data_IF_004094956850
#
_entry.id   IF_004094956850
#
_cell.length_a   1.000
_cell.length_b   1.000
_cell.length_c   1.000
_cell.angle_alpha   90.00
_cell.angle_beta   90.00
_cell.angle_gamma   90.00
#
_symmetry.space_group_name_H-M   'P 1'
#
loop_
_entity.id
_entity.type
_entity.pdbx_description
1 polymer ?
#
# COMPACT_ATOMS: atom_id res chain seq x y z
N UNK A 1 -6.65 2.11 -6.54
CA UNK A 1 -6.56 2.34 -5.53
C UNK A 1 -5.27 1.92 -5.23
N UNK A 2 -4.31 2.51 -4.31
CA UNK A 2 -2.61 1.71 -3.72
C UNK A 2 -2.88 2.09 -2.68
N UNK A 3 -1.37 0.65 -1.69
CA UNK A 3 -1.24 0.77 -0.50
C UNK A 3 0.31 0.47 -0.61
N UNK A 4 0.71 1.76 -0.61
CA UNK A 4 2.08 1.94 -0.59
C UNK A 4 3.18 2.26 0.55
N UNK A 5 4.03 0.81 0.62
CA UNK A 5 4.93 0.88 1.03
C UNK A 5 5.96 1.87 1.57
N UNK A 6 6.61 1.82 2.91
CA UNK A 6 7.51 3.17 3.47
C UNK A 6 8.72 3.39 2.82
N UNK A 7 9.22 2.30 1.99
CA UNK A 7 10.73 2.19 0.83
C UNK A 7 10.27 3.21 -0.32
N UNK A 8 9.20 3.70 -0.66
CA UNK A 8 9.26 4.57 -1.76
C UNK A 8 9.32 6.35 -1.41
N UNK A 9 9.23 6.37 -0.23
CA UNK A 9 10.10 7.52 0.48
C UNK A 9 11.39 7.63 0.70
N UNK A 10 12.23 5.86 0.60
CA UNK A 10 12.98 6.05 1.21
C UNK A 10 13.36 5.43 2.57
N UNK A 11 15.36 5.21 2.63
CA UNK A 11 15.36 4.35 3.70
C UNK A 11 15.16 5.08 5.49
N UNK A 12 14.96 6.47 5.41
CA UNK A 12 14.46 7.13 6.67
C UNK A 12 13.20 7.29 7.34
N UNK A 13 12.43 6.72 6.01
CA UNK A 13 10.97 6.85 6.11
C UNK A 13 11.35 5.22 6.52
N UNK A 14 11.41 4.52 6.45
CA UNK A 14 11.69 3.07 6.75
C UNK A 14 12.04 2.98 8.09
N UNK A 15 12.95 3.53 8.66
CA UNK A 15 13.60 3.34 10.01
C UNK A 15 12.44 4.15 10.48
N UNK A 16 11.80 5.65 10.24
CA UNK A 16 10.36 5.94 11.21
C UNK A 16 9.40 4.99 11.50
N UNK A 17 9.34 4.45 10.52
CA UNK A 17 7.91 3.28 10.43
C UNK A 17 8.02 2.60 11.65
N UNK A 18 9.43 1.70 11.86
CA UNK A 18 9.56 1.02 13.09
C UNK A 18 9.44 1.78 14.21
N UNK A 19 10.31 2.99 13.97
CA UNK A 19 10.10 3.50 15.21
C UNK A 19 8.77 4.03 15.67
N UNK A 20 8.36 4.49 14.99
CA UNK A 20 6.66 4.89 15.15
C UNK A 20 6.06 3.15 15.81
N UNK A 21 6.08 2.09 15.19
CA UNK A 21 5.78 0.77 15.89
C UNK A 21 6.15 0.33 17.37
N UNK A 22 7.40 0.52 17.43
CA UNK A 22 7.78 0.48 18.46
C UNK A 22 7.16 1.78 19.71
N UNK A 23 7.30 2.56 19.00
CA UNK A 23 6.54 3.52 20.33
C UNK A 23 5.48 3.63 20.52
N UNK A 24 4.05 2.73 19.79
CA UNK A 24 2.91 2.33 20.00
C UNK A 24 3.08 1.44 21.28
N UNK A 25 4.02 0.24 20.58
CA UNK A 25 4.08 -1.30 21.47
C UNK A 25 4.32 -0.39 23.00
N UNK A 26 5.29 0.23 22.99
CA UNK A 26 6.37 0.47 24.38
C UNK A 26 4.92 1.64 25.07
N UNK A 27 3.66 2.01 24.40
CA UNK A 27 3.05 2.71 25.18
C UNK A 27 1.78 2.18 26.17
N UNK A 28 1.94 0.55 25.72
CA UNK A 28 0.81 -0.41 26.19
C UNK A 28 1.30 -1.93 26.42
N UNK A 29 2.79 -1.68 26.38
CA UNK A 29 3.46 -3.58 26.65
C UNK A 29 3.00 -4.14 27.61
N UNK A 30 2.89 -3.20 29.29
CA UNK A 30 2.25 -3.74 30.39
C UNK A 30 0.89 -4.04 30.36
N UNK A 31 0.09 -3.61 29.55
CA UNK A 31 -1.50 -3.84 29.60
C UNK A 31 -1.77 -5.10 28.45
N UNK A 32 -0.84 -5.65 27.69
CA UNK A 32 -0.67 -6.84 26.37
C UNK A 32 -1.05 -8.11 27.26
N UNK A 33 -0.03 -7.95 28.09
CA UNK A 33 -0.11 -9.65 29.06
C UNK A 33 -1.09 -9.48 29.59
N UNK A 34 -1.81 -8.90 30.44
CA UNK A 34 -2.73 -9.09 31.49
C UNK A 34 -4.40 -8.49 31.72
N UNK A 35 -4.61 -9.33 30.30
CA UNK A 35 -6.29 -9.04 30.00
C UNK A 35 -6.89 -7.84 29.91
N UNK A 36 -5.51 -6.68 29.96
CA UNK A 36 -6.16 -5.10 30.00
C UNK A 36 -7.44 -4.69 29.46
N UNK A 37 -7.99 -3.97 29.49
CA UNK A 37 -9.68 -3.18 29.00
C UNK A 37 -9.16 -2.84 27.66
N UNK A 38 -9.34 -3.55 26.96
CA UNK A 38 -9.28 -2.98 25.32
C UNK A 38 -9.48 -1.84 25.06
N UNK A 39 -10.65 -1.48 25.37
CA UNK A 39 -10.65 0.35 25.40
C UNK A 39 -9.58 1.56 26.31
N UNK A 40 -9.20 0.77 26.96
CA UNK A 40 -7.66 1.94 27.99
C UNK A 40 -6.77 1.56 27.06
N UNK A 41 -6.32 0.60 26.14
CA UNK A 41 -5.37 -0.23 25.26
C UNK A 41 -5.75 0.86 24.32
N UNK A 42 -6.39 1.15 23.72
CA UNK A 42 -7.05 1.97 22.34
C UNK A 42 -6.53 3.24 22.75
N UNK A 43 -7.58 3.82 23.45
CA UNK A 43 -7.36 5.26 24.36
C UNK A 43 -5.79 5.52 24.41
N UNK A 44 -5.22 4.79 25.23
CA UNK A 44 -3.62 4.91 25.19
C UNK A 44 -2.96 5.16 23.86
N UNK A 45 -2.89 4.15 23.04
CA UNK A 45 -2.75 3.97 21.64
C UNK A 45 -3.13 5.27 20.65
N UNK A 46 -4.17 5.64 20.83
CA UNK A 46 -4.55 6.78 19.82
C UNK A 46 -4.22 8.51 20.57
N UNK A 47 -3.93 8.77 21.79
CA UNK A 47 -3.11 9.65 22.70
C UNK A 47 -1.33 9.45 22.25
N UNK A 48 -1.05 8.21 22.24
CA UNK A 48 0.36 7.77 21.67
C UNK A 48 0.42 8.27 20.63
N UNK A 49 0.05 7.65 19.56
CA UNK A 49 -0.30 8.25 18.21
C UNK A 49 -0.38 9.97 18.14
N UNK A 50 -1.11 10.93 18.66
CA UNK A 50 -1.72 12.39 18.44
C UNK A 50 -0.58 12.62 19.22
N UNK A 51 0.52 12.03 19.85
CA UNK A 51 1.33 13.18 20.64
C UNK A 51 2.45 13.36 20.10
N UNK A 52 3.30 14.53 20.87
CA UNK A 52 4.49 15.34 20.00
C UNK A 52 5.55 14.08 20.27
N UNK A 53 5.75 12.97 20.70
CA UNK A 53 6.58 12.67 21.20
C UNK A 53 6.45 11.22 19.82
N UNK A 54 5.66 11.27 18.93
CA UNK A 54 5.87 10.42 17.93
C UNK A 54 6.72 10.72 16.59
N UNK A 55 7.66 9.93 16.45
CA UNK A 55 8.82 10.20 15.41
C UNK A 55 7.84 10.59 13.96
N UNK A 56 7.73 12.02 13.49
CA UNK A 56 7.24 12.46 12.16
C UNK A 56 8.20 12.96 11.58
N UNK A 57 9.41 13.46 11.30
CA UNK A 57 10.25 14.10 11.03
C UNK A 57 10.19 13.65 9.64
N UNK A 58 9.82 12.77 8.84
CA UNK A 58 10.12 12.10 7.38
C UNK A 58 8.64 12.16 6.86
N UNK A 59 7.73 11.26 7.41
CA UNK A 59 6.51 11.78 7.03
C UNK A 59 5.72 13.24 7.24
N UNK A 60 5.77 13.45 7.94
CA UNK A 60 5.36 14.83 8.58
C UNK A 60 3.87 14.48 9.76
N UNK A 61 3.32 13.16 9.64
CA UNK A 61 2.17 12.67 10.23
C UNK A 61 2.51 11.39 10.38
N UNK A 62 2.18 10.83 11.64
CA UNK A 62 2.33 9.27 11.70
C UNK A 62 1.38 8.35 10.91
N UNK A 63 2.48 7.09 10.54
CA UNK A 63 1.95 5.93 9.91
C UNK A 63 1.99 4.71 10.25
N UNK A 64 2.68 4.79 11.05
CA UNK A 64 2.54 3.34 11.74
C UNK A 64 0.72 3.22 12.70
N UNK A 65 0.14 2.43 12.38
CA UNK A 65 -1.29 2.45 13.38
C UNK A 65 -2.50 3.48 12.14
N UNK A 66 -2.32 3.89 11.32
CA UNK A 66 -2.64 4.97 10.64
C UNK A 66 -2.44 4.89 8.77
N UNK A 67 -2.56 5.60 7.92
CA UNK A 67 -2.58 5.41 6.63
C UNK A 67 -2.26 7.50 5.80
N UNK A 68 -1.96 7.59 5.05
CA UNK A 68 -1.42 9.00 4.30
C UNK A 68 -2.48 9.05 3.35
N UNK A 69 -3.34 9.68 2.52
CA UNK A 69 -3.69 9.52 1.29
C UNK A 69 -3.19 10.35 0.17
N UNK A 70 -1.81 10.79 0.54
CA UNK A 70 -1.41 11.94 -0.19
C UNK A 70 -0.18 11.63 -0.43
N UNK A 71 0.51 11.13 -1.41
CA UNK A 71 2.23 11.26 -1.82
C UNK A 71 2.35 11.96 -2.95
N UNK A 72 3.82 13.01 -2.88
CA UNK A 72 4.24 13.93 -4.02
C UNK A 72 3.50 14.91 -3.76
N UNK A 73 3.98 16.37 -4.03
CA UNK A 73 3.89 17.35 -4.63
C UNK A 73 2.51 17.43 -5.02
N UNK A 74 1.39 18.35 -4.77
CA UNK A 74 -0.01 18.54 -5.33
C UNK A 74 0.34 19.23 -6.82
N UNK A 75 -0.54 18.54 -7.71
CA UNK A 75 -0.54 19.35 -8.97
C UNK A 75 -2.11 20.26 -9.09
N UNK A 76 -2.04 21.15 -10.55
CA UNK A 76 -3.10 22.48 -9.81
C UNK A 76 -4.68 21.42 -10.90
N UNK A 77 -4.51 20.59 -11.26
CA UNK A 77 -5.71 19.58 -11.53
C UNK A 77 -6.67 18.49 -10.09
N UNK A 78 -5.61 18.79 -9.08
CA UNK A 78 -6.48 18.09 -7.85
C UNK A 78 -5.44 16.65 -7.74
N UNK A 79 -5.22 16.27 -8.72
CA UNK A 79 -3.78 15.15 -8.38
C UNK A 79 -2.91 15.32 -7.51
N UNK A 80 -2.41 14.06 -6.99
CA UNK A 80 -0.78 14.18 -6.44
C UNK A 80 -0.07 13.80 -7.52
N UNK A 81 1.27 14.19 -7.50
CA UNK A 81 2.05 13.71 -8.65
C UNK A 81 2.27 12.57 -8.54
N UNK A 82 1.70 11.56 -7.33
CA UNK A 82 2.40 10.38 -8.17
C UNK A 82 0.70 9.69 -8.66
N UNK A 83 0.04 10.00 -8.72
CA UNK A 83 -1.29 9.87 -9.12
C UNK A 83 -1.30 9.91 -10.43
N UNK A 84 -0.85 11.02 -10.90
CA UNK A 84 -0.95 11.43 -12.41
C UNK A 84 0.56 11.01 -13.09
N UNK A 85 1.72 10.39 -12.15
CA UNK A 85 2.33 9.14 -13.43
C UNK A 85 1.63 7.86 -13.53
N UNK A 86 0.76 7.30 -12.78
CA UNK A 86 -0.32 6.34 -13.22
C UNK A 86 -0.74 6.38 -14.61
N UNK A 87 -1.48 7.36 -15.32
CA UNK A 87 -1.78 7.99 -16.32
C UNK A 87 -0.43 8.04 -17.50
N UNK A 88 0.25 9.05 -17.18
CA UNK A 88 1.33 9.29 -18.50
C UNK A 88 2.50 8.38 -18.20
N UNK A 89 2.78 7.68 -17.07
CA UNK A 89 4.03 6.66 -17.29
C UNK A 89 3.14 5.28 -17.89
N UNK A 90 1.90 4.67 -17.77
CA UNK A 90 1.42 3.67 -18.17
C UNK A 90 1.81 4.01 -20.28
N UNK A 91 0.63 5.08 -20.36
CA UNK A 91 0.53 5.12 -21.82
C UNK A 91 2.22 5.50 -22.34
N UNK A 92 2.77 5.87 -21.89
CA UNK A 92 4.20 6.15 -22.75
C UNK A 92 4.81 4.71 -22.42
N UNK A 93 4.96 3.76 -21.96
CA UNK A 93 5.22 2.68 -21.65
C UNK A 93 4.62 1.27 -22.91
N UNK A 94 3.49 1.70 -22.74
CA UNK A 94 2.63 1.13 -24.00
C UNK A 94 2.39 1.85 -25.31
N UNK A 95 3.17 2.76 -25.48
CA UNK A 95 3.57 3.25 -26.52
C UNK A 95 1.85 3.96 -27.16
N UNK A 96 0.73 4.12 -26.11
CA UNK A 96 -0.29 4.76 -26.53
C UNK A 96 -0.73 6.15 -26.00
N UNK A 97 0.42 7.33 -26.42
CA UNK A 97 0.55 8.58 -26.35
C UNK A 97 -0.71 9.18 -27.35
N UNK A 98 -0.93 8.70 -28.57
CA UNK A 98 -2.28 9.22 -29.33
C UNK A 98 -3.36 8.68 -28.90
N UNK A 99 -3.97 7.41 -28.16
CA UNK A 99 -4.88 6.81 -28.31
C UNK A 99 -4.88 6.45 -26.60
N UNK A 100 -4.48 7.43 -25.31
CA UNK A 100 -4.52 6.81 -24.10
C UNK A 100 -5.40 5.92 -23.24
N UNK A 101 -4.65 5.03 -22.56
CA UNK A 101 -5.85 4.45 -21.82
C UNK A 101 -6.00 5.65 -20.45
N UNK A 102 -7.33 5.46 -19.97
CA UNK A 102 -7.07 6.57 -18.82
C UNK A 102 -7.03 5.59 -17.36
N UNK A 103 -6.29 6.15 -16.47
CA UNK A 103 -5.84 5.80 -15.04
C UNK A 103 -5.69 6.53 -14.43
N UNK A 104 -6.47 6.45 -13.39
CA UNK A 104 -6.58 7.35 -12.22
C UNK A 104 -6.99 6.72 -10.93
N UNK A 105 -6.65 7.09 -9.70
CA UNK A 105 -7.45 6.63 -8.66
C UNK A 105 -6.40 7.72 -7.54
N UNK A 106 -6.67 7.01 -6.00
CA UNK A 106 -6.06 7.16 -5.08
C UNK A 106 -4.94 6.82 -4.76
N UNK A 107 -3.63 7.59 -4.30
CA UNK A 107 -2.27 6.60 -3.80
C UNK A 107 -2.00 6.83 -2.56
N UNK A 108 -2.32 6.09 -1.70
CA UNK A 108 -2.26 5.77 -0.41
C UNK A 108 -1.10 5.51 0.19
N UNK A 109 -0.25 5.70 1.32
CA UNK A 109 0.67 5.17 2.24
C UNK A 109 0.54 4.64 3.44
N UNK A 110 0.85 3.12 3.37
CA UNK A 110 0.82 2.61 4.82
C UNK A 110 1.72 1.65 5.41
N UNK A 111 1.60 1.33 6.13
CA UNK A 111 2.28 0.86 6.96
C UNK A 111 3.27 -0.29 6.60
N UNK A 112 3.68 -0.24 5.56
CA UNK A 112 4.14 -1.71 5.33
C UNK A 112 5.69 -1.33 4.91
N UNK A 113 6.29 -2.24 4.62
CA UNK A 113 8.07 -2.19 4.70
C UNK A 113 8.55 -1.66 3.25
N UNK A 114 7.99 -2.32 2.03
CA UNK A 114 8.37 -2.42 0.90
C UNK A 114 8.38 -2.85 -0.36
N UNK A 115 6.83 -3.44 -0.14
CA UNK A 115 5.85 -4.13 -1.54
C UNK A 115 4.87 -2.84 -1.68
N UNK A 116 4.14 -2.46 -2.43
CA UNK A 116 3.22 -1.69 -2.97
C UNK A 116 1.93 -2.78 -3.37
N UNK A 117 0.76 -2.75 -2.87
CA UNK A 117 -0.52 -3.45 -3.21
C UNK A 117 -0.89 -2.79 -4.06
N UNK A 118 -1.82 -3.11 -4.55
CA UNK A 118 -3.11 -2.34 -5.76
C UNK A 118 -4.47 -3.12 -5.91
N UNK A 119 -5.15 -2.02 -5.47
CA UNK A 119 -6.73 -2.65 -5.68
C UNK A 119 -7.52 -2.09 -7.36
N UNK A 120 -7.68 -2.74 -7.80
CA UNK A 120 -7.73 -2.18 -9.54
C UNK A 120 -9.48 -2.31 -9.64
N UNK A 121 -10.05 -1.60 -10.47
CA UNK A 121 -11.80 -1.44 -10.84
C UNK A 121 -11.36 -1.55 -12.54
N UNK A 122 -11.09 -2.68 -13.23
CA UNK A 122 -11.12 -2.49 -14.22
C UNK A 122 -12.15 -2.39 -15.78
N UNK A 123 -12.17 -1.91 -16.30
CA UNK A 123 -13.43 -1.40 -17.33
C UNK A 123 -13.06 -2.24 -18.33
N UNK A 124 -13.33 -3.35 -18.89
CA UNK A 124 -12.72 -4.42 -20.35
C UNK A 124 -13.72 -3.48 -21.32
N UNK A 125 -13.21 -3.87 -22.51
CA UNK A 125 -13.89 -2.93 -24.11
C UNK A 125 -15.08 -4.14 -24.40
N UNK A 126 -15.17 -5.35 -23.62
CA UNK A 126 -15.81 -6.45 -24.13
C UNK A 126 -16.14 -7.26 -22.82
N UNK A 127 -17.18 -7.95 -23.08
CA UNK A 127 -17.44 -9.57 -22.01
C UNK A 127 -15.94 -10.32 -22.45
N UNK A 128 -15.54 -10.63 -21.70
CA UNK A 128 -14.32 -11.72 -21.40
C UNK A 128 -14.99 -12.85 -20.34
N UNK A 129 -14.89 -14.52 -21.06
CA UNK A 129 -14.31 -15.53 -20.04
C UNK A 129 -13.39 -15.57 -18.31
N UNK A 130 -13.47 -15.34 -17.52
CA UNK A 130 -13.34 -15.40 -16.78
C UNK A 130 -11.46 -16.53 -16.54
N UNK A 131 -11.75 -17.64 -17.12
CA UNK A 131 -10.47 -18.05 -17.76
C UNK A 131 -9.91 -17.81 -18.30
N UNK A 132 -9.86 -16.93 -19.07
CA UNK A 132 -9.44 -16.44 -20.60
C UNK A 132 -8.57 -15.32 -19.92
N UNK A 133 -9.58 -14.38 -18.99
CA UNK A 133 -8.62 -13.58 -18.33
C UNK A 133 -7.61 -13.88 -17.33
N UNK A 134 -7.64 -15.06 -16.65
CA UNK A 134 -6.82 -15.71 -15.35
C UNK A 134 -5.23 -16.24 -16.55
N UNK A 135 -6.19 -16.41 -17.58
CA UNK A 135 -4.93 -17.05 -18.50
C UNK A 135 -3.75 -16.34 -18.87
N UNK A 136 -4.56 -15.32 -19.72
CA UNK A 136 -3.64 -14.62 -20.86
C UNK A 136 -3.05 -12.90 -19.24
N UNK A 137 -3.67 -13.23 -18.29
CA UNK A 137 -2.49 -12.39 -17.35
C UNK A 137 -1.18 -13.44 -16.82
N UNK A 138 -1.55 -14.88 -16.35
CA UNK A 138 -0.62 -15.78 -15.81
C UNK A 138 0.55 -16.28 -16.95
N UNK A 139 0.05 -16.26 -18.48
CA UNK A 139 1.20 -16.02 -19.46
C UNK A 139 1.95 -15.04 -20.03
N UNK A 140 1.66 -14.03 -19.31
CA UNK A 140 2.16 -12.40 -19.51
C UNK A 140 3.36 -12.27 -19.58
N UNK A 141 4.53 -12.86 -18.18
CA UNK A 141 5.42 -13.07 -17.83
C UNK A 141 6.06 -14.36 -17.30
N UNK A 142 7.35 -14.13 -16.82
CA UNK A 142 7.69 -15.55 -16.22
C UNK A 142 7.64 -15.46 -14.36
N UNK A 143 7.15 -13.93 -13.66
CA UNK A 143 7.29 -13.32 -12.68
C UNK A 143 5.62 -13.28 -11.73
N UNK A 144 4.61 -13.15 -12.68
CA UNK A 144 3.05 -12.85 -12.53
C UNK A 144 2.46 -14.30 -12.37
N UNK A 145 1.73 -14.12 -11.30
CA UNK A 145 1.06 -15.24 -10.70
C UNK A 145 -0.31 -14.73 -9.86
N UNK A 146 -1.06 -15.95 -10.82
CA UNK A 146 -2.89 -15.58 -10.65
C UNK A 146 -3.17 -16.63 -9.15
N UNK A 147 -3.18 -16.20 -8.51
CA UNK A 147 -3.61 -16.81 -7.11
C UNK A 147 -5.06 -16.66 -7.38
N UNK A 148 -5.72 -18.11 -6.80
CA UNK A 148 -6.93 -18.42 -6.77
C UNK A 148 -7.70 -17.60 -5.63
N UNK A 149 -9.14 -16.98 -6.44
CA UNK A 149 -9.84 -16.47 -5.32
C UNK A 149 -10.82 -17.29 -4.35
N UNK A 150 -9.86 -18.06 -3.47
CA UNK A 150 -10.03 -18.10 -2.14
C UNK A 150 -9.69 -17.61 -0.80
N UNK A 151 -9.72 -17.73 -0.16
CA UNK A 151 -9.30 -16.78 1.64
C UNK A 151 -8.42 -17.65 1.78
N UNK A 152 -8.51 -18.47 2.05
CA UNK A 152 -6.99 -19.09 2.75
C UNK A 152 -5.44 -19.30 1.73
N UNK A 153 -5.33 -19.07 0.53
CA UNK A 153 -4.55 -19.29 -0.54
C UNK A 153 -4.40 -17.68 -0.79
N UNK A 154 -5.51 -16.71 -1.14
CA UNK A 154 -5.30 -14.67 -0.86
C UNK A 154 -4.54 -14.16 0.10
N UNK A 155 -4.82 -14.93 1.73
CA UNK A 155 -4.07 -14.75 2.32
C UNK A 155 -2.55 -15.25 2.61
N UNK A 156 -2.29 -16.15 2.52
CA UNK A 156 -1.06 -16.85 2.43
C UNK A 156 -0.01 -16.19 1.45
N UNK A 157 -0.87 -16.12 0.23
CA UNK A 157 0.33 -15.77 -1.01
C UNK A 157 -0.03 -14.12 -2.17
N UNK A 158 -1.24 -13.88 -1.59
CA UNK A 158 -1.47 -12.19 -2.05
C UNK A 158 -1.19 -10.71 -1.03
N UNK A 159 0.02 -11.26 -0.13
CA UNK A 159 0.65 -10.34 0.84
C UNK A 159 1.67 -9.42 0.91
N UNK A 160 1.72 -8.54 1.37
CA UNK A 160 3.56 -7.75 1.49
C UNK A 160 4.17 -8.90 2.45
N UNK A 161 3.90 -9.66 3.55
CA UNK A 161 4.60 -10.58 4.25
C UNK A 161 5.19 -11.77 3.32
N UNK A 162 4.11 -12.74 2.10
CA UNK A 162 4.75 -13.00 1.23
C UNK A 162 5.83 -12.98 0.21
N UNK A 163 5.65 -11.12 -0.52
CA UNK A 163 6.08 -10.96 -1.50
C UNK A 163 7.37 -10.43 -1.42
N UNK A 164 8.06 -9.82 -0.31
CA UNK A 164 9.07 -8.66 0.18
C UNK A 164 10.34 -9.51 -0.14
N UNK A 165 11.14 -8.81 -0.76
CA UNK A 165 12.47 -9.68 -1.45
C UNK A 165 12.34 -10.67 -2.24
N UNK A 166 11.14 -11.32 -3.11
CA UNK A 166 11.16 -11.69 -4.04
C UNK A 166 10.66 -11.39 -5.56
N UNK A 167 11.25 -12.16 -6.64
CA UNK A 167 10.65 -11.56 -7.75
C UNK A 167 9.52 -12.18 -7.90
N UNK A 168 8.74 -12.31 -7.08
CA UNK A 168 7.37 -12.42 -7.51
C UNK A 168 6.05 -11.56 -7.59
N UNK A 169 5.14 -11.65 -8.68
CA UNK A 169 4.21 -10.46 -8.98
C UNK A 169 2.74 -10.91 -9.19
N UNK A 170 2.24 -11.40 -7.50
CA UNK A 170 1.04 -12.48 -7.73
C UNK A 170 -0.06 -10.80 -7.42
#
# INVERSE_FOLDING_TARGET
MTYQAASGGGARHMRELISQMGVIHNSVADQLDLNGAILDIDKRVAETIRSSDMPVDNFGVPLAGSLIPWIDVALDNGQSKEEWKGFVETNKILGRSDSPIPIDGTCVRIGAMRCHSQAFTIKLKQNVPLDEIESMIAEANDWVKVIPNARDITAAELTPAKVTGTLSVP
#
